data_IF_599310282349
#
_entry.id   IF_599310282349
#
_cell.length_a   1.000
_cell.length_b   1.000
_cell.length_c   1.000
_cell.angle_alpha   90.00
_cell.angle_beta   90.00
_cell.angle_gamma   90.00
#
_symmetry.space_group_name_H-M   'P 1'
#
loop_
_entity.id
_entity.type
_entity.pdbx_description
1 polymer ?
#
# COMPACT_ATOMS: atom_id res chain seq x y z
N UNK A 1 43.00 -19.72 21.84
CA UNK A 1 41.66 -19.29 22.52
C UNK A 1 41.44 -18.01 21.57
N UNK A 2 40.66 -18.14 20.65
CA UNK A 2 39.97 -17.82 19.69
C UNK A 2 38.53 -18.07 19.03
N UNK A 3 38.24 -19.14 19.55
CA UNK A 3 36.79 -19.78 19.36
C UNK A 3 35.66 -19.26 19.62
N UNK A 4 35.55 -18.53 20.90
CA UNK A 4 34.17 -17.95 21.64
C UNK A 4 33.63 -16.67 20.39
N UNK A 5 34.60 -15.71 19.86
CA UNK A 5 34.16 -14.95 18.95
C UNK A 5 33.65 -15.27 17.40
N UNK A 6 33.40 -16.80 16.81
CA UNK A 6 32.89 -16.65 15.85
C UNK A 6 31.53 -17.49 16.14
N UNK A 7 31.02 -18.13 17.27
CA UNK A 7 30.13 -18.65 17.70
C UNK A 7 28.98 -17.59 17.95
N UNK A 8 29.65 -16.28 18.73
CA UNK A 8 29.07 -15.30 19.05
C UNK A 8 28.15 -14.52 17.71
N UNK A 9 29.25 -14.22 16.93
CA UNK A 9 28.82 -13.80 15.75
C UNK A 9 27.88 -14.42 14.80
N UNK A 10 28.08 -15.67 14.30
CA UNK A 10 26.86 -16.86 13.81
C UNK A 10 25.25 -16.89 14.49
N UNK A 11 25.45 -16.73 15.96
CA UNK A 11 24.34 -16.60 16.70
C UNK A 11 23.93 -14.94 15.98
N UNK A 12 24.65 -14.08 16.03
CA UNK A 12 23.38 -13.08 16.02
C UNK A 12 23.33 -12.55 14.58
N UNK A 13 23.92 -13.20 13.32
CA UNK A 13 23.31 -12.91 12.57
C UNK A 13 22.22 -14.04 12.22
N UNK A 14 21.96 -15.00 13.07
CA UNK A 14 20.68 -16.03 12.53
C UNK A 14 19.87 -14.93 13.04
N UNK A 15 19.89 -13.98 14.59
CA UNK A 15 18.88 -13.09 15.40
C UNK A 15 18.58 -12.22 13.96
N UNK A 16 19.72 -11.34 13.77
CA UNK A 16 19.39 -10.74 12.12
C UNK A 16 18.45 -11.26 11.08
N UNK A 17 19.11 -11.98 10.63
CA UNK A 17 18.22 -12.80 9.53
C UNK A 17 16.33 -13.41 10.05
N UNK A 18 16.12 -13.94 11.21
CA UNK A 18 14.89 -14.42 12.06
C UNK A 18 14.52 -12.93 11.98
N UNK A 19 14.63 -11.85 12.37
CA UNK A 19 14.35 -10.54 12.41
C UNK A 19 13.41 -9.87 10.83
N UNK A 20 14.64 -10.21 10.45
CA UNK A 20 14.41 -9.31 8.75
C UNK A 20 13.07 -10.50 7.82
N UNK A 21 13.09 -11.68 8.45
CA UNK A 21 12.36 -12.62 7.81
C UNK A 21 10.72 -11.91 8.72
N UNK A 22 10.67 -12.12 9.57
CA UNK A 22 9.80 -11.39 10.33
C UNK A 22 9.32 -10.26 9.86
N UNK A 23 9.92 -9.21 9.99
CA UNK A 23 9.31 -8.18 9.56
C UNK A 23 9.08 -7.98 7.60
N UNK A 24 9.12 -8.89 7.10
CA UNK A 24 8.64 -9.24 5.67
C UNK A 24 7.73 -9.94 5.93
N UNK A 25 7.14 -11.48 6.40
CA UNK A 25 6.03 -11.80 6.33
C UNK A 25 5.14 -10.66 6.97
N UNK A 26 5.52 -9.80 8.22
CA UNK A 26 4.63 -8.86 8.50
C UNK A 26 3.84 -7.88 7.18
N UNK A 27 5.10 -7.35 6.62
CA UNK A 27 4.87 -6.39 5.62
C UNK A 27 3.96 -7.30 4.03
N UNK A 28 4.32 -8.60 4.09
CA UNK A 28 2.87 -9.22 3.18
C UNK A 28 1.85 -9.21 3.44
N UNK A 29 1.90 -9.88 5.02
CA UNK A 29 0.58 -9.68 5.46
C UNK A 29 0.02 -8.18 5.62
N UNK A 30 0.39 -7.39 5.87
CA UNK A 30 0.11 -5.92 5.45
C UNK A 30 -0.65 -5.89 4.17
N UNK A 31 0.21 -5.84 3.19
CA UNK A 31 -0.19 -5.95 1.90
C UNK A 31 -0.94 -6.54 1.40
N UNK A 32 -1.56 -8.08 1.90
CA UNK A 32 -2.68 -8.89 1.12
C UNK A 32 -4.24 -7.99 2.41
N UNK A 33 -3.76 -7.57 3.74
CA UNK A 33 -5.16 -6.73 4.52
C UNK A 33 -5.20 -5.21 3.30
N UNK A 34 -4.80 -4.79 3.17
CA UNK A 34 -4.85 -3.63 2.26
C UNK A 34 -5.56 -4.35 0.81
N UNK A 35 -5.22 -5.17 -0.15
CA UNK A 35 -5.52 -6.02 -0.85
C UNK A 35 -7.13 -6.23 -1.17
N UNK A 36 -7.11 -6.99 0.49
CA UNK A 36 -8.57 -7.56 0.59
C UNK A 36 -9.66 -6.14 0.63
N UNK A 37 -9.25 -4.80 1.45
CA UNK A 37 -10.19 -3.82 1.77
C UNK A 37 -10.20 -3.11 0.16
N UNK A 38 -9.08 -2.91 -0.75
CA UNK A 38 -9.59 -2.29 -1.67
C UNK A 38 -10.08 -3.17 -2.88
N UNK A 39 -10.00 -4.41 -2.79
CA UNK A 39 -11.06 -5.03 -3.64
C UNK A 39 -12.17 -5.20 -3.30
N UNK A 40 -12.76 -5.30 -2.03
CA UNK A 40 -14.05 -5.41 -1.49
C UNK A 40 -14.70 -3.96 -1.68
N UNK A 41 -13.91 -3.09 -1.99
CA UNK A 41 -14.11 -1.38 -2.22
C UNK A 41 -14.42 -1.43 -3.67
N UNK A 42 -13.56 -2.02 -4.86
CA UNK A 42 -14.15 -2.06 -6.19
C UNK A 42 -14.92 -2.66 -6.35
N UNK A 43 -15.48 -4.12 -5.63
CA UNK A 43 -16.30 -4.70 -5.89
C UNK A 43 -17.97 -4.06 -5.89
N UNK A 44 -18.14 -3.55 -4.61
CA UNK A 44 -18.79 -2.25 -4.34
C UNK A 44 -19.21 -1.72 -5.08
N UNK A 45 -17.96 -0.38 -5.76
CA UNK A 45 -18.73 0.34 -6.87
C UNK A 45 -18.30 0.09 -8.14
N UNK A 46 -18.51 -1.14 -8.47
CA UNK A 46 -18.91 -2.23 -9.50
C UNK A 46 -20.17 -2.46 -9.63
N UNK A 47 -20.52 -2.56 -8.21
CA UNK A 47 -22.06 -3.39 -8.09
C UNK A 47 -23.17 -1.88 -8.35
N UNK A 48 -22.52 -1.08 -7.51
CA UNK A 48 -23.52 0.09 -7.68
C UNK A 48 -23.03 0.88 -8.95
N UNK A 49 -22.54 0.96 -9.51
CA UNK A 49 -22.18 1.64 -10.75
C UNK A 49 -22.66 0.88 -11.66
N UNK A 50 -23.42 -0.36 -12.06
CA UNK A 50 -24.14 -0.79 -12.64
C UNK A 50 -25.76 -0.92 -12.79
N UNK A 51 -26.28 -0.38 -11.51
CA UNK A 51 -27.68 -0.09 -11.35
C UNK A 51 -27.92 1.12 -11.66
N UNK A 52 -26.32 2.47 -11.60
CA UNK A 52 -26.71 4.21 -11.53
C UNK A 52 -26.49 4.17 -13.65
N UNK A 53 -26.86 5.30 -13.67
CA UNK A 53 -26.20 6.32 -14.69
C UNK A 53 -24.99 6.74 -14.78
N UNK A 54 -24.42 6.96 -15.68
CA UNK A 54 -23.19 7.45 -15.94
C UNK A 54 -22.40 8.42 -15.34
N UNK A 55 -23.80 9.16 -14.67
CA UNK A 55 -23.01 11.08 -14.45
C UNK A 55 -23.03 10.20 -12.85
N UNK A 56 -23.56 9.49 -12.45
CA UNK A 56 -23.96 9.11 -10.82
C UNK A 56 -22.46 8.06 -10.69
N UNK A 57 -21.66 7.45 -11.88
CA UNK A 57 -20.75 6.48 -11.23
C UNK A 57 -19.63 7.05 -10.15
N UNK A 58 -18.76 6.21 -9.16
CA UNK A 58 -18.11 6.54 -9.02
C UNK A 58 -16.81 6.45 -10.02
N UNK A 59 -15.87 7.78 -9.52
CA UNK A 59 -14.30 7.73 -10.37
C UNK A 59 -13.31 7.61 -9.23
N UNK A 60 -13.98 7.65 -8.26
CA UNK A 60 -12.85 7.10 -6.71
C UNK A 60 -12.65 5.88 -7.00
N UNK A 61 -11.19 5.64 -6.85
CA UNK A 61 -10.72 4.28 -6.26
C UNK A 61 -9.63 4.26 -5.59
N UNK A 62 -9.28 3.11 -5.02
CA UNK A 62 -8.04 2.77 -3.77
C UNK A 62 -7.82 1.72 -4.42
N UNK A 63 -6.43 1.84 -4.17
CA UNK A 63 -5.15 0.42 -5.03
C UNK A 63 -4.12 0.32 -3.79
N UNK A 64 -3.70 -1.19 -3.42
CA UNK A 64 -2.18 -0.88 -3.06
C UNK A 64 -1.22 -1.43 -3.90
N UNK A 65 -0.03 -1.27 -3.66
CA UNK A 65 1.15 -1.31 -4.43
C UNK A 65 1.94 -1.86 -3.28
N UNK A 66 2.63 -2.87 -3.04
CA UNK A 66 4.13 -3.16 -2.64
C UNK A 66 5.23 -3.30 -3.56
N UNK A 67 6.12 -2.59 -3.44
CA UNK A 67 7.24 -2.53 -4.24
C UNK A 67 8.43 -2.62 -2.88
N UNK A 68 9.73 -3.55 -3.07
CA UNK A 68 10.45 -3.79 -2.90
C UNK A 68 9.79 -3.99 -0.81
N UNK A 69 10.87 -2.83 0.07
CA UNK A 69 10.03 -2.96 1.35
C UNK A 69 9.11 -1.93 1.52
N UNK A 70 8.19 -1.33 0.46
CA UNK A 70 7.46 -0.15 0.30
C UNK A 70 5.85 -0.69 0.09
N UNK A 71 5.15 -0.16 0.89
CA UNK A 71 3.50 -0.81 0.77
C UNK A 71 3.15 0.72 0.78
N UNK A 72 2.00 0.71 -0.61
CA UNK A 72 1.37 2.54 -0.69
C UNK A 72 -0.04 2.00 -0.95
N UNK A 73 -0.79 2.48 -0.13
CA UNK A 73 -2.29 2.24 -0.67
C UNK A 73 -2.81 3.35 -1.27
N UNK A 74 -2.97 3.60 -2.67
CA UNK A 74 -3.41 5.33 -2.92
C UNK A 74 -4.45 5.30 -3.58
N UNK A 75 -5.05 6.21 -3.15
CA UNK A 75 -6.38 6.73 -3.56
C UNK A 75 -6.21 7.66 -5.16
N UNK A 76 -6.97 7.18 -6.10
CA UNK A 76 -6.67 8.27 -7.34
C UNK A 76 -8.35 8.16 -8.32
N UNK A 77 -8.51 9.05 -8.67
CA UNK A 77 -9.50 9.58 -9.69
C UNK A 77 -9.55 8.95 -11.09
N UNK A 78 -10.54 8.22 -11.98
CA UNK A 78 -10.69 7.38 -12.84
C UNK A 78 -11.06 8.39 -14.02
N UNK A 79 -10.45 9.06 -14.66
CA UNK A 79 -10.98 10.09 -15.62
C UNK A 79 -11.18 9.33 -17.25
N UNK A 80 -12.32 9.63 -18.11
CA UNK A 80 -12.12 8.77 -19.27
C UNK A 80 -11.83 9.97 -20.41
N UNK A 81 -10.88 9.78 -20.92
CA UNK A 81 -10.74 10.75 -22.29
C UNK A 81 -10.93 10.36 -23.79
N UNK A 82 -11.25 11.28 -24.75
CA UNK A 82 -11.32 10.16 -26.12
C UNK A 82 -13.22 10.28 -26.16
N UNK A 83 -13.43 9.63 -27.73
CA UNK A 83 -14.78 9.34 -27.98
C UNK A 83 -15.27 8.14 -28.32
N UNK A 84 -16.36 7.63 -27.04
CA UNK A 84 -17.06 6.44 -27.11
C UNK A 84 -17.23 6.00 -28.35
N UNK A 85 -17.73 7.02 -29.80
CA UNK A 85 -18.30 6.27 -30.85
C UNK A 85 -17.24 6.15 -31.78
N UNK A 86 -15.71 7.28 -31.53
CA UNK A 86 -14.66 6.94 -32.34
C UNK A 86 -13.66 5.80 -31.90
N UNK A 87 -14.26 5.14 -31.08
CA UNK A 87 -13.11 4.13 -30.21
C UNK A 87 -12.34 4.38 -29.69
N UNK A 88 -12.19 5.73 -29.37
CA UNK A 88 -10.15 6.18 -29.29
C UNK A 88 -10.45 6.89 -27.55
N UNK A 89 -11.65 5.90 -26.51
CA UNK A 89 -11.34 6.25 -25.42
C UNK A 89 -10.85 5.42 -24.51
N UNK A 90 -9.76 6.60 -23.79
CA UNK A 90 -8.89 5.73 -23.14
C UNK A 90 -8.94 5.93 -21.39
N UNK A 91 -8.63 5.42 -20.69
CA UNK A 91 -9.13 5.30 -19.00
C UNK A 91 -7.71 6.00 -18.62
N UNK A 92 -7.44 7.05 -17.50
CA UNK A 92 -6.51 7.96 -16.99
C UNK A 92 -6.30 7.93 -15.90
N UNK A 93 -5.51 7.11 -15.07
CA UNK A 93 -5.64 7.36 -13.48
C UNK A 93 -5.03 8.47 -12.69
N UNK A 94 -5.69 9.98 -12.36
CA UNK A 94 -5.33 10.74 -11.29
C UNK A 94 -4.63 10.01 -10.02
N UNK A 95 -3.91 10.00 -9.62
CA UNK A 95 -3.37 10.13 -7.85
C UNK A 95 -3.78 11.21 -7.55
N UNK A 96 -4.30 11.03 -6.00
CA UNK A 96 -4.68 12.13 -4.90
C UNK A 96 -3.32 12.32 -4.32
N UNK A 97 -3.00 13.71 -4.12
CA UNK A 97 -1.85 13.44 -3.40
C UNK A 97 -2.08 13.83 -1.65
N UNK A 98 -1.64 12.66 -1.10
CA UNK A 98 -1.86 12.19 0.24
C UNK A 98 -1.12 13.60 0.99
N UNK A 99 -1.38 14.34 2.19
CA UNK A 99 -0.84 15.37 3.03
C UNK A 99 0.65 14.61 3.47
N UNK A 100 1.34 15.41 3.18
CA UNK A 100 3.13 15.23 4.20
C UNK A 100 2.81 14.91 5.26
N UNK A 101 3.87 13.91 5.88
CA UNK A 101 3.95 13.40 7.31
C UNK A 101 2.61 13.05 7.86
N UNK A 102 1.61 12.81 6.72
CA UNK A 102 0.43 12.05 7.62
C UNK A 102 0.43 10.56 6.72
N UNK A 103 -0.24 9.80 7.74
CA UNK A 103 -0.69 8.35 6.99
C UNK A 103 -1.78 8.31 6.27
N UNK A 104 -3.04 8.95 6.46
CA UNK A 104 -4.56 9.26 6.30
C UNK A 104 -4.14 10.39 5.17
N UNK A 105 -5.20 9.88 4.50
CA UNK A 105 -6.02 11.42 3.24
C UNK A 105 -6.45 12.05 4.35
N UNK A 106 -7.02 13.07 3.56
CA UNK A 106 -7.96 14.26 4.43
C UNK A 106 -9.04 13.85 3.71
N UNK A 107 -10.43 13.36 4.53
CA UNK A 107 -11.28 13.01 4.29
C UNK A 107 -12.22 13.89 3.89
N UNK A 108 -11.89 15.57 3.82
CA UNK A 108 -12.79 16.04 2.83
C UNK A 108 -12.30 16.10 1.68
N UNK A 109 -11.11 15.96 1.10
CA UNK A 109 -10.59 15.99 -0.04
C UNK A 109 -11.56 14.37 -0.84
N UNK A 110 -11.67 13.55 -0.33
CA UNK A 110 -11.92 12.24 -0.69
C UNK A 110 -13.52 13.00 -0.85
N UNK A 111 -14.31 13.17 0.00
CA UNK A 111 -15.53 13.75 -0.08
C UNK A 111 -15.84 14.55 -1.05
N UNK A 112 -15.39 15.65 -1.27
CA UNK A 112 -15.59 16.48 -2.25
C UNK A 112 -15.20 15.46 -4.13
N UNK A 113 -14.66 14.45 -3.93
CA UNK A 113 -14.66 13.57 -5.29
C UNK A 113 -15.51 12.36 -4.93
N UNK A 114 -15.67 12.12 -4.02
CA UNK A 114 -16.81 11.18 -3.90
C UNK A 114 -18.50 11.08 -4.20
N UNK A 115 -19.31 10.12 -5.00
CA UNK A 115 -20.19 10.09 -4.59
C UNK A 115 -20.67 10.26 -3.84
N UNK A 116 -22.03 10.79 -3.42
CA UNK A 116 -22.65 10.79 -1.83
C UNK A 116 -23.51 9.40 -1.58
N UNK A 117 -23.64 8.41 -2.50
CA UNK A 117 -23.41 7.28 -2.29
C UNK A 117 -22.92 6.25 -1.69
N UNK A 118 -21.51 6.46 -1.60
CA UNK A 118 -20.21 5.79 -1.53
C UNK A 118 -19.23 6.41 -0.50
N UNK A 119 -19.83 7.27 0.63
CA UNK A 119 -18.93 8.05 0.91
C UNK A 119 -18.94 7.32 2.39
N UNK A 120 -19.69 6.95 2.88
CA UNK A 120 -19.96 5.91 3.90
C UNK A 120 -18.98 5.02 4.30
N UNK A 121 -18.49 4.24 2.44
CA UNK A 121 -17.43 3.42 2.38
C UNK A 121 -16.52 3.72 1.91
N UNK A 122 -16.23 5.11 1.60
CA UNK A 122 -14.81 5.50 1.30
C UNK A 122 -14.23 5.84 2.62
N UNK A 123 -15.29 6.29 3.69
CA UNK A 123 -14.49 6.83 4.90
C UNK A 123 -14.17 5.98 5.57
N UNK A 124 -14.85 4.95 5.23
CA UNK A 124 -14.62 2.94 6.11
C UNK A 124 -13.37 2.68 5.90
N UNK A 125 -12.74 2.32 4.31
CA UNK A 125 -12.10 1.80 4.01
C UNK A 125 -10.77 2.75 3.85
N UNK A 126 -11.08 4.12 3.94
CA UNK A 126 -9.97 4.75 4.47
C UNK A 126 -8.99 5.27 6.12
N UNK A 127 -10.47 5.24 7.20
CA UNK A 127 -10.05 4.38 8.24
C UNK A 127 -9.24 3.08 8.43
N UNK A 128 -9.50 2.13 7.85
CA UNK A 128 -9.23 0.74 7.87
C UNK A 128 -7.06 0.73 7.42
N UNK A 129 -7.34 1.27 6.28
CA UNK A 129 -6.10 1.55 5.48
C UNK A 129 -5.03 2.31 5.62
N UNK A 130 -5.61 3.21 6.78
CA UNK A 130 -4.47 4.23 7.41
C UNK A 130 -3.40 3.59 8.27
N UNK A 131 -4.15 2.88 9.42
CA UNK A 131 -2.61 1.90 10.55
C UNK A 131 -2.54 0.78 9.77
N UNK A 132 -2.55 0.56 8.17
CA UNK A 132 -1.73 -0.38 7.42
C UNK A 132 -0.38 0.14 6.77
N UNK A 133 -0.81 1.29 6.42
CA UNK A 133 0.14 2.22 5.95
C UNK A 133 0.87 3.00 7.06
N UNK A 134 0.41 2.77 8.13
CA UNK A 134 1.39 3.81 9.20
C UNK A 134 2.54 2.56 9.51
N UNK A 135 1.98 1.58 9.57
CA UNK A 135 2.96 0.34 10.18
C UNK A 135 3.79 -0.19 9.49
N UNK A 136 2.77 -0.02 7.92
CA UNK A 136 4.28 0.36 6.70
C UNK A 136 5.95 0.49 6.76
N UNK A 137 5.19 2.26 6.60
CA UNK A 137 6.11 3.02 6.81
C UNK A 137 7.00 2.81 8.04
N UNK A 138 6.69 2.34 9.23
CA UNK A 138 7.97 1.85 10.28
C UNK A 138 8.47 0.76 9.58
N UNK A 139 8.09 -0.54 9.14
CA UNK A 139 8.87 -1.54 8.84
C UNK A 139 10.01 -1.44 7.68
N UNK A 140 9.23 -0.27 6.58
CA UNK A 140 10.11 -0.44 5.20
C UNK A 140 11.69 0.07 5.67
N UNK A 141 12.26 1.33 6.62
CA UNK A 141 13.52 1.66 7.84
C UNK A 141 14.31 0.64 7.77
N UNK A 142 13.51 -0.29 8.62
CA UNK A 142 13.93 -1.34 10.05
C UNK A 142 14.14 -2.34 9.04
N UNK A 143 13.68 -2.96 7.99
CA UNK A 143 14.25 -4.08 6.35
C UNK A 143 15.50 -3.20 5.44
N UNK A 144 15.35 -2.08 5.65
CA UNK A 144 16.29 -1.98 4.78
C UNK A 144 17.83 -1.51 5.63
N UNK A 145 17.55 -1.52 6.95
CA UNK A 145 18.95 -1.28 8.09
C UNK A 145 19.40 -2.87 7.83
N UNK A 146 18.62 -4.07 8.51
CA UNK A 146 18.92 -5.08 8.55
C UNK A 146 19.27 -6.00 7.32
N UNK A 147 18.47 -5.29 5.96
CA UNK A 147 19.57 -5.40 4.97
C UNK A 147 20.53 -5.09 4.50
N UNK A 148 20.97 -4.18 5.05
CA UNK A 148 22.54 -3.17 5.42
C UNK A 148 23.36 -3.77 5.77
N UNK A 149 23.12 -4.81 6.77
CA UNK A 149 23.91 -5.63 7.93
C UNK A 149 24.09 -7.03 7.21
N UNK A 150 23.19 -7.46 6.63
CA UNK A 150 23.26 -8.63 6.01
C UNK A 150 24.30 -8.60 4.83
N UNK A 151 24.38 -7.84 4.23
CA UNK A 151 24.88 -7.51 3.10
C UNK A 151 26.28 -7.26 3.53
N UNK A 152 26.47 -6.33 4.21
CA UNK A 152 28.18 -6.11 5.01
C UNK A 152 28.80 -7.33 5.39
N UNK A 153 28.38 -8.18 6.06
CA UNK A 153 28.82 -9.45 6.52
C UNK A 153 28.69 -10.56 5.49
N UNK A 154 28.52 -10.54 4.11
CA UNK A 154 28.68 -11.27 3.15
C UNK A 154 29.73 -10.78 2.30
N UNK A 155 30.04 -9.47 2.21
CA UNK A 155 31.03 -8.92 1.24
C UNK A 155 32.33 -9.50 2.15
N UNK A 156 32.27 -8.87 3.79
CA UNK A 156 33.54 -9.51 4.34
C UNK A 156 34.33 -10.99 4.71
N UNK A 157 33.50 -11.87 4.60
CA UNK A 157 33.38 -12.96 4.18
C UNK A 157 34.78 -13.71 3.31
N UNK A 158 34.96 -12.40 2.08
CA UNK A 158 35.74 -12.47 0.65
C UNK A 158 37.31 -12.48 0.75
#
# INVERSE_FOLDING_TARGET
MEIEGTEEEELELTYIKAAEDNLRKRLDELFAMAEDRCKHHLEFVLAQNRTRTWAEHSVLCVNPRLRENKLSVTWYVVKWYGSKAQKTRRMVKKVIVKPKNKYGYNLETLRKIAQPWEWDWVETVEKEVTPLRREAEFIAPCLGKLNKILKGNMEGKT
#
